data_IF_799311772622
#
_entry.id   IF_799311772622
#
_cell.length_a   1.000
_cell.length_b   1.000
_cell.length_c   1.000
_cell.angle_alpha   90.00
_cell.angle_beta   90.00
_cell.angle_gamma   90.00
#
_symmetry.space_group_name_H-M   'P 1'
#
loop_
_entity.id
_entity.type
_entity.pdbx_description
1 polymer ?
#
# COMPACT_ATOMS: atom_id res chain seq x y z
N UNK A 1 -17.90 -3.21 -14.74
CA UNK A 1 -17.80 -2.71 -13.63
C UNK A 1 -17.09 -3.42 -12.93
N UNK A 2 -16.90 -5.24 -13.53
CA UNK A 2 -15.64 -5.38 -12.99
C UNK A 2 -13.96 -5.14 -12.96
N UNK A 3 -14.06 -3.86 -14.33
CA UNK A 3 -12.42 -3.17 -14.40
C UNK A 3 -11.77 -2.51 -13.27
N UNK A 4 -12.60 -1.59 -12.88
CA UNK A 4 -12.23 -1.02 -11.42
C UNK A 4 -12.11 -1.38 -10.34
N UNK A 5 -12.72 -2.84 -10.20
CA UNK A 5 -12.69 -3.38 -8.83
C UNK A 5 -11.45 -4.25 -8.53
N UNK A 6 -11.25 -4.76 -9.65
CA UNK A 6 -9.43 -5.29 -9.86
C UNK A 6 -8.81 -4.40 -9.75
N UNK A 7 -8.41 -3.12 -10.27
CA UNK A 7 -7.49 -1.87 -10.06
C UNK A 7 -7.79 -1.61 -8.88
N UNK A 8 -9.09 -1.94 -8.05
CA UNK A 8 -8.13 -1.64 -6.54
C UNK A 8 -8.25 -2.30 -5.73
N UNK A 9 -8.21 -3.40 -5.85
CA UNK A 9 -7.57 -4.73 -5.56
C UNK A 9 -6.15 -5.50 -5.41
N UNK A 10 -5.88 -4.99 -6.70
CA UNK A 10 -4.31 -4.56 -6.98
C UNK A 10 -3.60 -3.15 -6.35
N UNK A 11 -4.66 -2.64 -6.17
CA UNK A 11 -4.27 -1.19 -5.76
C UNK A 11 -3.68 -1.94 -4.22
N UNK A 12 -4.96 -1.90 -3.37
CA UNK A 12 -5.05 -1.77 -2.33
C UNK A 12 -3.74 -2.90 -1.60
N UNK A 13 -3.75 -4.35 -2.43
CA UNK A 13 -2.54 -5.68 -2.28
C UNK A 13 -1.08 -4.77 -2.05
N UNK A 14 -1.08 -3.74 -3.00
CA UNK A 14 -0.03 -2.90 -3.55
C UNK A 14 0.65 -2.23 -1.98
N UNK A 15 -0.95 -1.47 -1.56
CA UNK A 15 -0.46 -0.43 -0.80
C UNK A 15 -0.20 -1.13 0.78
N UNK A 16 -1.00 -2.76 0.76
CA UNK A 16 -0.78 -3.80 1.97
C UNK A 16 0.64 -4.18 1.92
N UNK A 17 1.17 -4.46 0.62
CA UNK A 17 2.59 -4.75 0.71
C UNK A 17 3.94 -3.56 1.22
N UNK A 18 3.32 -2.48 1.09
CA UNK A 18 4.25 -0.91 1.73
C UNK A 18 4.20 -1.10 2.92
N UNK A 19 2.95 -1.40 3.75
CA UNK A 19 2.86 -1.49 5.09
C UNK A 19 3.88 -2.56 5.21
N UNK A 20 3.55 -3.57 5.19
CA UNK A 20 4.40 -4.58 5.62
C UNK A 20 5.97 -4.12 5.56
N UNK A 21 6.68 -3.87 4.80
CA UNK A 21 7.98 -3.28 4.49
C UNK A 21 8.26 -2.24 5.08
N UNK A 22 7.36 -0.91 5.09
CA UNK A 22 7.49 -0.12 5.66
C UNK A 22 6.81 0.48 7.22
N UNK A 23 5.87 -0.08 7.50
CA UNK A 23 5.14 0.19 8.83
C UNK A 23 4.16 1.01 8.65
N UNK A 24 4.43 2.06 10.13
CA UNK A 24 3.46 2.90 10.06
C UNK A 24 3.26 4.13 9.21
N UNK A 25 4.64 4.47 8.72
CA UNK A 25 4.65 5.67 7.78
C UNK A 25 4.15 5.39 6.18
N UNK A 26 3.57 3.72 5.78
CA UNK A 26 2.68 3.06 4.67
C UNK A 26 1.19 3.47 5.28
N UNK A 27 1.45 3.25 6.36
CA UNK A 27 -0.30 3.20 6.56
C UNK A 27 -1.28 4.58 6.22
N UNK A 28 -2.03 4.44 5.24
CA UNK A 28 -2.97 5.76 4.48
C UNK A 28 -3.68 6.64 5.68
N UNK A 29 -4.50 7.50 5.44
CA UNK A 29 -4.89 8.26 5.98
C UNK A 29 -6.91 7.76 5.50
N UNK A 30 -7.01 6.90 5.03
CA UNK A 30 -8.13 6.10 4.66
C UNK A 30 -8.66 5.33 5.32
N UNK A 31 -9.91 5.43 6.04
CA UNK A 31 -10.89 4.97 6.87
C UNK A 31 -11.24 4.16 6.38
N UNK A 32 -11.48 3.72 5.03
CA UNK A 32 -12.57 2.51 4.76
C UNK A 32 -11.16 1.52 4.47
N UNK A 33 -9.92 1.74 3.87
CA UNK A 33 -9.10 1.04 3.80
C UNK A 33 -8.42 0.68 5.02
N UNK A 34 -8.37 1.54 5.97
CA UNK A 34 -7.86 0.93 7.53
C UNK A 34 -9.27 -0.31 8.28
N UNK A 35 -10.10 0.26 8.28
CA UNK A 35 -11.29 -0.51 8.50
C UNK A 35 -11.34 -1.89 7.63
N UNK A 36 -11.22 -1.98 6.27
CA UNK A 36 -11.38 -3.01 5.85
C UNK A 36 -10.58 -4.16 6.18
N UNK A 37 -8.99 -3.69 6.14
CA UNK A 37 -8.06 -4.49 6.32
C UNK A 37 -7.69 -4.48 8.35
N UNK A 38 -8.73 -4.17 9.06
CA UNK A 38 -8.36 -4.55 10.41
C UNK A 38 -7.49 -3.75 11.04
N UNK A 39 -6.74 -2.42 10.19
CA UNK A 39 -5.78 -1.54 10.52
C UNK A 39 -6.25 -0.05 11.43
N UNK A 40 -6.92 -0.31 11.40
CA UNK A 40 -7.69 1.27 11.89
C UNK A 40 -7.85 1.26 13.75
N UNK A 41 -7.78 0.36 14.48
CA UNK A 41 -7.89 0.47 16.03
C UNK A 41 -6.07 0.32 16.16
N UNK A 42 -4.99 -0.41 15.23
CA UNK A 42 -3.95 0.12 15.21
C UNK A 42 -3.25 1.86 15.34
N UNK A 43 -3.85 1.93 14.06
CA UNK A 43 -3.26 3.72 13.14
C UNK A 43 -3.51 4.44 14.47
N UNK A 44 -4.88 4.28 15.62
CA UNK A 44 -5.32 5.18 16.33
C UNK A 44 -4.45 5.10 17.24
N UNK A 45 -4.47 3.84 18.11
CA UNK A 45 -3.30 3.76 18.84
C UNK A 45 -1.91 4.40 18.63
N UNK A 46 -1.29 4.23 17.52
CA UNK A 46 -0.01 4.58 17.23
C UNK A 46 -0.13 6.38 17.39
N UNK A 47 -0.75 6.72 17.01
CA UNK A 47 -1.11 8.16 16.77
C UNK A 47 -1.37 8.48 18.19
N UNK A 48 -2.24 7.84 19.23
CA UNK A 48 -2.60 8.27 20.46
C UNK A 48 -1.29 7.83 21.52
N UNK A 49 -0.19 7.29 20.99
CA UNK A 49 1.30 6.89 21.93
C UNK A 49 1.96 7.90 21.25
N UNK A 50 1.98 8.11 20.30
CA UNK A 50 3.52 9.00 19.43
C UNK A 50 2.41 10.39 19.82
N UNK A 51 1.84 10.96 20.24
CA UNK A 51 1.08 12.16 20.65
C UNK A 51 1.58 12.42 22.03
N UNK A 52 1.44 11.33 23.06
CA UNK A 52 2.14 11.30 23.97
C UNK A 52 3.46 10.80 24.41
N UNK A 53 4.35 10.39 23.48
CA UNK A 53 5.62 10.64 23.71
C UNK A 53 5.92 9.10 24.27
N UNK A 54 4.86 8.20 24.03
CA UNK A 54 5.43 6.41 23.95
C UNK A 54 5.83 5.89 22.67
N UNK A 55 6.96 4.42 23.58
CA UNK A 55 6.97 3.98 22.08
C UNK A 55 5.51 3.13 21.70
N UNK A 56 6.11 3.30 20.09
CA UNK A 56 4.92 2.73 19.13
C UNK A 56 5.67 1.24 18.52
N UNK A 57 6.74 1.08 18.82
CA UNK A 57 7.49 -0.32 17.86
C UNK A 57 6.53 -1.41 18.16
N UNK A 58 5.69 -1.88 19.12
CA UNK A 58 5.11 -3.14 18.76
C UNK A 58 3.86 -2.97 18.61
N UNK A 59 3.17 -1.61 18.06
CA UNK A 59 2.21 -1.07 16.94
C UNK A 59 2.73 -1.37 16.00
N UNK A 60 3.81 -0.78 15.49
CA UNK A 60 4.48 -0.95 14.17
C UNK A 60 4.58 -2.40 13.67
N UNK A 61 5.10 -3.37 14.40
CA UNK A 61 4.95 -4.91 14.38
C UNK A 61 3.80 -5.30 14.33
N UNK A 62 2.99 -5.17 15.00
CA UNK A 62 1.35 -5.53 14.71
C UNK A 62 0.78 -4.85 13.31
N UNK A 63 1.12 -3.69 13.20
CA UNK A 63 0.46 -3.16 11.78
C UNK A 63 1.34 -4.09 10.50
N UNK A 64 2.48 -4.24 10.97
CA UNK A 64 3.16 -4.85 9.55
C UNK A 64 3.15 -6.44 9.73
N UNK A 65 2.60 -7.30 10.64
CA UNK A 65 1.50 -8.70 10.71
C UNK A 65 0.32 -8.52 9.91
N UNK A 66 -0.64 -7.33 10.61
CA UNK A 66 -1.47 -7.45 10.29
C UNK A 66 -1.96 -7.06 8.94
N UNK A 67 -0.83 -6.68 7.88
CA UNK A 67 -0.87 -6.44 6.88
C UNK A 67 -0.33 -7.51 6.15
N UNK A 68 0.86 -8.37 6.62
CA UNK A 68 1.18 -9.28 6.45
C UNK A 68 0.12 -10.71 5.53
N UNK A 69 -0.99 -10.83 6.38
CA UNK A 69 -1.91 -11.55 6.47
C UNK A 69 -2.62 -11.53 5.37
N UNK A 70 -3.27 -9.83 5.01
CA UNK A 70 -3.73 -9.54 3.75
C UNK A 70 -3.56 -9.87 2.53
N UNK A 71 -1.87 -9.44 2.67
CA UNK A 71 -1.60 -10.07 1.24
C UNK A 71 -1.83 -10.61 0.64
N UNK A 72 -2.28 -10.85 -0.77
CA UNK A 72 -2.47 -11.97 -1.87
C UNK A 72 -0.70 -11.60 -2.65
N UNK A 73 0.37 -12.38 -2.46
CA UNK A 73 1.70 -12.67 -2.96
C UNK A 73 1.14 -13.49 -4.10
N UNK A 74 0.37 -13.83 -4.71
CA UNK A 74 0.25 -14.32 -6.28
C UNK A 74 -0.40 -13.08 -6.94
N UNK A 75 -0.74 -11.71 -6.27
CA UNK A 75 -0.93 -10.35 -7.34
C UNK A 75 0.25 -9.76 -7.96
N UNK A 76 -0.46 -10.33 -9.84
CA UNK A 76 0.58 -9.82 -10.80
C UNK A 76 0.76 -8.44 -11.02
N UNK A 77 -0.01 -7.47 -10.55
CA UNK A 77 -0.41 -6.19 -10.83
C UNK A 77 -0.27 -5.60 -11.80
N UNK A 78 -1.24 -6.38 -13.00
CA UNK A 78 -1.13 -6.11 -14.56
C UNK A 78 -2.18 -4.63 -15.03
N UNK A 79 -3.09 -4.98 -14.03
CA UNK A 79 -4.08 -3.89 -14.03
C UNK A 79 -3.83 -2.55 -13.58
N UNK A 80 -2.79 -2.90 -13.01
CA UNK A 80 -1.93 -1.47 -12.08
C UNK A 80 -1.26 -1.12 -12.99
N UNK A 81 -0.03 -1.52 -13.42
CA UNK A 81 0.78 -1.21 -14.80
C UNK A 81 -0.07 -0.81 -15.52
N UNK A 82 -1.34 -1.80 -16.11
CA UNK A 82 -1.62 -0.86 -17.47
C UNK A 82 -2.53 0.35 -16.78
N UNK A 83 -3.53 0.41 -16.09
CA UNK A 83 -3.29 2.22 -15.19
C UNK A 83 -2.57 3.43 -15.25
N UNK A 84 -1.37 2.89 -15.30
CA UNK A 84 -0.45 3.43 -15.27
C UNK A 84 -0.03 4.11 -16.67
N UNK A 85 0.39 3.31 -17.53
CA UNK A 85 0.13 3.38 -19.07
C UNK A 85 -0.40 4.15 -19.92
N UNK A 86 -2.10 4.16 -19.00
CA UNK A 86 -2.99 4.84 -20.13
C UNK A 86 -3.23 6.43 -19.32
N UNK A 87 -3.24 6.35 -17.99
CA UNK A 87 -3.56 7.56 -17.29
C UNK A 87 -2.59 8.52 -16.82
N UNK A 88 -1.20 7.52 -17.13
CA UNK A 88 0.50 8.39 -16.75
C UNK A 88 0.33 8.77 -15.07
N UNK A 89 1.70 9.41 -14.71
CA UNK A 89 1.81 9.44 -13.10
C UNK A 89 0.99 10.06 -12.35
N UNK A 90 0.60 11.47 -13.00
CA UNK A 90 -0.23 12.26 -12.34
C UNK A 90 -1.61 11.71 -11.34
N UNK A 91 -2.34 10.69 -12.34
CA UNK A 91 -3.31 10.05 -12.66
C UNK A 91 -2.88 8.74 -11.24
N UNK A 92 -1.44 8.00 -11.41
CA UNK A 92 -1.67 6.48 -10.29
C UNK A 92 -1.36 7.28 -9.19
N UNK A 93 0.19 8.55 -9.07
CA UNK A 93 -0.01 8.95 -7.95
C UNK A 93 -1.28 9.18 -7.08
N UNK A 94 -2.67 9.58 -7.62
CA UNK A 94 -3.02 10.29 -6.95
C UNK A 94 -4.51 8.74 -6.56
N UNK A 95 -4.13 7.89 -6.93
CA UNK A 95 -4.71 6.32 -6.81
C UNK A 95 -4.20 6.03 -5.73
N UNK A 96 -3.62 5.60 -5.23
CA UNK A 96 -2.30 5.78 -4.22
C UNK A 96 -2.45 7.25 -3.02
N UNK A 97 -3.48 7.88 -2.71
CA UNK A 97 -3.88 9.26 -2.14
C UNK A 97 -2.39 10.12 -2.15
N UNK A 98 -1.62 10.10 -3.22
CA UNK A 98 -0.49 11.36 -3.37
C UNK A 98 0.79 10.75 -2.27
N UNK A 99 0.59 9.36 -1.67
CA UNK A 99 1.83 8.88 -0.87
C UNK A 99 3.03 8.62 -1.75
N UNK A 100 4.42 9.24 -0.74
CA UNK A 100 5.33 9.07 -1.76
C UNK A 100 6.04 7.94 -1.61
N UNK A 101 5.37 7.38 -0.53
CA UNK A 101 6.51 5.89 -0.20
C UNK A 101 6.17 5.31 -1.29
N UNK A 102 4.31 4.78 -1.90
CA UNK A 102 4.06 4.34 -2.60
C UNK A 102 4.79 4.30 -4.30
N UNK A 103 4.64 5.98 -4.25
CA UNK A 103 4.61 6.46 -5.84
C UNK A 103 6.53 5.38 -5.91
N UNK A 104 7.44 6.02 -5.10
CA UNK A 104 8.88 5.38 -4.83
C UNK A 104 8.80 3.61 -4.85
N UNK A 105 8.24 2.86 -4.18
CA UNK A 105 8.16 1.68 -4.38
C UNK A 105 7.09 1.16 -5.72
N UNK A 106 6.59 1.75 -6.21
CA UNK A 106 5.83 1.33 -7.37
C UNK A 106 6.98 1.77 -8.95
N UNK A 107 7.49 3.15 -8.54
CA UNK A 107 8.62 2.73 -9.70
C UNK A 107 9.73 1.64 -9.60
N UNK A 108 10.23 1.11 -8.40
CA UNK A 108 11.10 0.20 -8.37
C UNK A 108 10.62 -1.01 -8.94
N UNK A 109 9.14 -1.73 -8.50
CA UNK A 109 8.38 -2.63 -9.26
C UNK A 109 8.65 -2.42 -10.49
N UNK A 110 8.46 -1.36 -11.25
CA UNK A 110 8.15 -1.22 -12.46
C UNK A 110 9.40 -1.58 -13.51
N UNK A 111 10.55 -1.17 -13.03
CA UNK A 111 11.78 -1.24 -13.57
C UNK A 111 12.08 -2.75 -12.75
N UNK A 112 12.07 -3.24 -11.94
CA UNK A 112 12.44 -5.05 -11.71
C UNK A 112 11.74 -5.65 -13.49
N UNK A 113 10.47 -5.36 -13.40
CA UNK A 113 9.51 -6.34 -14.63
C UNK A 113 10.15 -5.64 -15.87
N UNK A 114 10.91 -4.66 -16.08
CA UNK A 114 11.52 -4.21 -17.54
C UNK A 114 12.67 -5.11 -17.69
N UNK A 115 13.50 -5.22 -16.70
CA UNK A 115 14.88 -5.81 -16.19
C UNK A 115 14.46 -7.48 -16.64
N UNK A 116 13.13 -7.63 -16.50
CA UNK A 116 12.61 -9.34 -16.33
C UNK A 116 12.85 -9.94 -17.66
N UNK A 117 12.00 -8.68 -18.42
CA UNK A 117 11.13 -8.90 -19.69
C UNK A 117 12.29 -8.70 -20.62
N UNK A 118 13.22 -8.07 -20.33
CA UNK A 118 14.25 -7.81 -21.31
C UNK A 118 15.68 -9.55 -21.39
N UNK A 119 15.50 -10.28 -20.64
CA UNK A 119 16.70 -11.23 -20.53
C UNK A 119 16.04 -12.84 -21.24
#
# INVERSE_FOLDING_TARGET
MEQNDRLYEERDNFMLSCIVDYGFMAMPQDYVFLKKYSLLNIYFQIIANSTAGRTIQHLEEAAKSQASLQVNTDCKFDVLNQYYVENGRKATQSLFGSNKIYWKRFLKTLKRTADENTR
#
